data_IF_178998279896
#
_entry.id   IF_178998279896
#
_cell.length_a   1.000
_cell.length_b   1.000
_cell.length_c   1.000
_cell.angle_alpha   90.00
_cell.angle_beta   90.00
_cell.angle_gamma   90.00
#
_symmetry.space_group_name_H-M   'P 1'
#
loop_
_entity.id
_entity.type
_entity.pdbx_description
1 polymer ?
#
# COMPACT_ATOMS: atom_id res chain seq x y z
N UNK A 1 -9.52 -15.65 -20.45
CA UNK A 1 -9.68 -14.54 -19.40
C UNK A 1 -8.18 -15.01 -18.80
N UNK A 2 -7.47 -14.18 -18.77
CA UNK A 2 -5.65 -14.88 -18.56
C UNK A 2 -5.47 -14.24 -17.07
N UNK A 3 -6.23 -13.79 -16.40
CA UNK A 3 -5.99 -13.15 -14.81
C UNK A 3 -7.28 -13.53 -13.98
N UNK A 4 -7.04 -14.17 -12.87
CA UNK A 4 -7.87 -14.42 -11.81
C UNK A 4 -8.18 -13.10 -10.90
N UNK A 5 -7.22 -12.33 -10.44
CA UNK A 5 -7.14 -11.23 -9.54
C UNK A 5 -6.29 -10.28 -10.33
N UNK A 6 -7.07 -9.10 -9.99
CA UNK A 6 -6.70 -7.69 -10.59
C UNK A 6 -6.88 -7.11 -8.63
N UNK A 7 -6.47 -6.20 -8.42
CA UNK A 7 -6.34 -5.26 -6.85
C UNK A 7 -5.38 -4.03 -7.61
N UNK A 8 -6.03 -3.18 -6.95
CA UNK A 8 -5.26 -1.49 -7.29
C UNK A 8 -5.06 -0.80 -5.69
N UNK A 9 -4.14 -0.24 -5.50
CA UNK A 9 -4.20 0.81 -4.70
C UNK A 9 -3.42 1.56 -5.11
N UNK A 10 -3.12 2.86 -3.78
CA UNK A 10 -2.37 4.22 -4.11
C UNK A 10 -2.00 4.03 -2.95
N UNK A 11 -0.38 4.55 -3.10
CA UNK A 11 0.67 5.06 -2.08
C UNK A 11 0.45 6.34 -1.42
N UNK A 12 -0.16 6.58 -0.33
CA UNK A 12 -0.36 8.22 -0.28
C UNK A 12 0.73 8.95 0.35
N UNK A 13 2.19 8.69 0.40
CA UNK A 13 3.13 8.81 0.99
C UNK A 13 3.28 8.21 2.63
N UNK A 14 4.30 9.33 2.97
CA UNK A 14 4.65 9.05 4.90
C UNK A 14 5.13 9.76 5.97
N UNK A 15 4.81 9.41 6.88
CA UNK A 15 5.71 10.22 8.02
C UNK A 15 6.64 9.01 8.62
N UNK A 16 7.89 10.00 8.89
CA UNK A 16 8.63 9.55 10.07
C UNK A 16 8.23 9.05 11.67
N UNK A 17 8.19 8.49 12.51
CA UNK A 17 7.51 8.05 13.74
C UNK A 17 8.42 8.38 14.56
N UNK A 18 9.94 7.93 14.29
CA UNK A 18 10.83 7.41 14.91
C UNK A 18 12.29 7.57 13.39
N UNK A 19 13.36 7.70 13.91
CA UNK A 19 14.86 7.59 12.92
C UNK A 19 14.56 6.18 12.46
N UNK A 20 14.11 4.94 13.37
CA UNK A 20 14.05 3.88 11.93
C UNK A 20 12.69 3.27 12.18
N UNK A 21 11.55 4.27 12.21
CA UNK A 21 10.18 3.44 12.07
C UNK A 21 9.37 4.21 11.22
N UNK A 22 9.11 4.83 10.01
CA UNK A 22 7.90 5.10 9.04
C UNK A 22 6.72 4.74 9.11
N UNK A 23 6.20 5.35 8.67
CA UNK A 23 4.68 4.86 8.71
C UNK A 23 3.86 5.38 7.55
N UNK A 24 3.48 4.14 6.57
CA UNK A 24 3.42 4.26 4.89
C UNK A 24 1.75 4.58 5.27
N UNK A 25 1.14 5.58 4.31
CA UNK A 25 -0.27 5.86 4.06
C UNK A 25 -0.70 4.92 2.85
N UNK A 26 -1.74 3.52 3.22
CA UNK A 26 -2.14 3.25 1.68
C UNK A 26 -3.64 3.14 1.47
N UNK A 27 -4.15 3.91 0.47
CA UNK A 27 -5.42 3.31 -0.37
C UNK A 27 -6.08 1.87 -1.03
N UNK A 28 -6.99 1.22 -0.28
CA UNK A 28 -6.32 0.56 -1.22
C UNK A 28 -8.45 0.27 -2.01
N UNK A 29 -8.42 -0.42 -3.19
CA UNK A 29 -9.58 0.23 -4.28
C UNK A 29 -10.24 -1.16 -4.35
N UNK A 30 -11.48 -0.98 -4.24
CA UNK A 30 -12.34 -2.34 -3.91
C UNK A 30 -12.21 -3.49 -3.19
N UNK A 31 -11.87 -4.65 -3.53
CA UNK A 31 -11.78 -5.76 -2.44
C UNK A 31 -10.00 -5.84 -2.54
N UNK A 32 -9.26 -4.84 -2.82
CA UNK A 32 -7.82 -5.42 -2.63
C UNK A 32 -6.95 -5.12 -1.47
N UNK A 33 -7.75 -4.74 -0.41
CA UNK A 33 -7.48 -4.75 1.19
C UNK A 33 -7.36 -6.12 1.67
N UNK A 34 -7.84 -6.73 1.20
CA UNK A 34 -8.35 -8.47 1.18
C UNK A 34 -6.88 -9.24 1.13
N UNK A 35 -6.22 -8.72 0.18
CA UNK A 35 -5.01 -9.36 -0.47
C UNK A 35 -4.35 -9.31 0.46
N UNK A 36 -3.96 -7.76 1.38
CA UNK A 36 -2.80 -7.94 2.39
C UNK A 36 -3.36 -7.58 3.51
N UNK A 37 -3.78 -9.16 4.22
CA UNK A 37 -4.10 -9.43 5.49
C UNK A 37 -3.15 -8.92 6.87
N UNK A 38 -2.25 -9.04 6.66
CA UNK A 38 -0.89 -8.17 7.52
C UNK A 38 -0.77 -6.95 7.82
N UNK A 39 -1.64 -6.15 6.74
CA UNK A 39 -1.63 -4.98 7.09
C UNK A 39 -3.42 -4.12 7.08
N UNK A 40 -3.85 -5.05 6.95
CA UNK A 40 -5.75 -4.74 6.89
C UNK A 40 -6.43 -5.55 8.03
N UNK A 41 -5.81 -6.67 8.82
CA UNK A 41 -6.56 -6.87 9.92
C UNK A 41 -7.39 -6.03 10.89
N UNK A 42 -8.38 -5.97 11.22
CA UNK A 42 -9.31 -4.92 12.16
C UNK A 42 -9.19 -5.81 13.66
N UNK A 43 -8.60 -5.02 14.53
CA UNK A 43 -8.88 -5.16 16.08
C UNK A 43 -9.93 -4.91 16.62
N UNK A 44 -10.55 -3.81 16.84
CA UNK A 44 -11.63 -2.98 16.58
C UNK A 44 -11.82 -1.84 15.94
N UNK A 45 -13.35 -2.23 15.72
CA UNK A 45 -13.99 -0.95 14.34
C UNK A 45 -14.31 -1.54 13.39
N UNK A 46 -14.10 -0.83 12.00
CA UNK A 46 -14.05 -1.35 10.76
C UNK A 46 -12.42 -0.35 10.15
N UNK A 47 -12.53 -1.20 9.03
CA UNK A 47 -11.67 -0.71 7.63
C UNK A 47 -12.55 0.63 7.62
N UNK A 48 -11.46 1.96 7.00
CA UNK A 48 -11.91 2.84 6.12
C UNK A 48 -12.72 2.54 5.18
N UNK A 49 -13.85 2.90 4.73
CA UNK A 49 -14.96 2.52 3.56
C UNK A 49 -14.96 4.51 2.92
N UNK A 50 -14.88 5.81 3.45
CA UNK A 50 -14.89 6.79 2.82
C UNK A 50 -13.82 7.39 2.65
N UNK A 51 -13.81 8.47 1.57
CA UNK A 51 -13.02 9.24 1.98
C UNK A 51 -12.63 10.31 3.14
N UNK A 52 -11.15 10.20 3.58
CA UNK A 52 -10.76 10.88 5.18
C UNK A 52 -11.02 9.96 6.43
N UNK A 53 -11.55 8.56 5.70
CA UNK A 53 -11.63 7.85 7.13
C UNK A 53 -9.76 7.20 7.15
N UNK A 54 -9.50 6.18 8.32
CA UNK A 54 -8.29 6.27 8.51
C UNK A 54 -8.17 4.72 9.92
N UNK A 55 -7.54 4.27 9.12
CA UNK A 55 -7.79 2.81 10.47
C UNK A 55 -5.64 2.36 10.51
N UNK A 56 -5.49 2.62 11.75
CA UNK A 56 -4.13 2.47 12.18
C UNK A 56 -3.71 1.56 13.32
N UNK A 57 -2.70 0.79 13.48
CA UNK A 57 -2.67 -0.20 14.65
C UNK A 57 -2.42 0.69 16.11
N UNK A 58 -2.85 0.12 17.12
CA UNK A 58 -2.81 0.57 18.86
C UNK A 58 -1.41 1.55 18.76
N UNK A 59 -0.09 0.63 18.52
CA UNK A 59 1.19 1.30 18.24
C UNK A 59 1.89 2.13 17.16
N UNK A 60 0.94 2.64 16.64
CA UNK A 60 1.34 3.62 15.66
C UNK A 60 0.68 4.75 16.32
N UNK A 61 -0.75 4.36 16.89
CA UNK A 61 -0.98 5.86 17.66
C UNK A 61 -0.65 5.98 18.78
N UNK A 62 0.12 5.01 19.35
CA UNK A 62 1.11 5.28 20.44
C UNK A 62 2.21 6.00 20.21
N UNK A 63 2.84 5.80 18.78
CA UNK A 63 4.24 6.70 18.33
C UNK A 63 3.02 8.43 18.04
N UNK A 64 2.29 8.42 17.74
CA UNK A 64 1.77 10.14 17.63
C UNK A 64 1.37 10.40 18.39
N UNK A 65 1.24 9.88 19.75
CA UNK A 65 1.04 10.57 21.15
C UNK A 65 -0.53 10.63 21.03
N UNK A 66 -1.26 10.35 20.22
CA UNK A 66 -2.85 10.16 19.98
C UNK A 66 -3.55 9.54 21.39
N UNK A 67 -4.75 10.08 21.84
CA UNK A 67 -4.82 9.72 23.24
C UNK A 67 -6.93 9.38 22.92
N UNK A 68 -7.22 10.22 21.63
CA UNK A 68 -8.42 9.87 21.18
C UNK A 68 -9.20 7.96 20.49
N UNK A 69 -10.26 8.17 20.77
CA UNK A 69 -10.79 6.85 20.24
C UNK A 69 -11.55 6.42 18.79
N UNK A 70 -12.03 5.56 18.74
CA UNK A 70 -13.23 5.58 17.07
C UNK A 70 -14.33 6.52 17.20
N UNK A 71 -13.95 7.52 16.26
CA UNK A 71 -14.88 8.29 15.91
C UNK A 71 -13.95 9.86 15.96
N UNK A 72 -12.89 9.91 16.52
CA UNK A 72 -12.29 10.91 16.88
C UNK A 72 -11.15 11.12 15.29
N UNK A 73 -11.14 12.42 15.91
CA UNK A 73 -10.14 12.84 14.85
C UNK A 73 -8.86 12.98 14.75
N UNK A 74 -7.96 12.65 13.68
CA UNK A 74 -6.22 12.58 14.28
C UNK A 74 -5.53 13.51 12.75
N UNK A 75 -4.92 14.41 13.26
CA UNK A 75 -4.28 15.23 11.83
C UNK A 75 -2.70 14.52 11.86
N UNK A 76 -2.38 14.12 10.06
CA UNK A 76 -1.31 13.65 9.95
C UNK A 76 -0.47 14.93 8.91
N UNK A 77 0.85 14.59 8.75
CA UNK A 77 1.52 15.65 8.16
C UNK A 77 2.68 14.43 7.01
N UNK A 78 2.38 14.63 5.62
CA UNK A 78 2.80 13.70 5.24
C UNK A 78 3.57 13.87 3.73
N UNK A 79 4.37 13.29 3.30
CA UNK A 79 5.17 13.52 2.14
C UNK A 79 5.31 12.35 1.48
N UNK A 80 4.71 13.08 0.14
CA UNK A 80 4.85 11.95 -0.85
C UNK A 80 5.76 12.42 -2.39
N UNK A 81 6.80 11.77 -2.86
CA UNK A 81 7.72 11.63 -3.69
C UNK A 81 7.07 11.07 -5.04
N UNK A 82 7.19 11.76 -6.03
CA UNK A 82 7.34 11.38 -7.19
C UNK A 82 7.28 10.36 -7.50
N UNK A 83 7.14 9.19 -8.52
CA UNK A 83 7.58 8.06 -8.81
C UNK A 83 8.61 8.38 -9.80
N UNK A 84 10.07 7.79 -9.73
CA UNK A 84 11.32 7.92 -10.14
C UNK A 84 12.17 9.82 -9.95
N UNK A 85 11.38 10.63 -9.36
CA UNK A 85 11.75 11.36 -8.61
C UNK A 85 12.01 12.24 -7.63
N UNK A 86 12.61 11.46 -6.48
CA UNK A 86 12.59 11.46 -5.35
C UNK A 86 13.10 12.83 -5.12
N UNK A 87 14.05 13.72 -5.64
CA UNK A 87 14.19 15.25 -5.56
C UNK A 87 12.60 15.91 -5.50
N UNK A 88 11.76 15.47 -6.34
CA UNK A 88 10.20 16.23 -6.13
C UNK A 88 9.45 15.39 -5.19
N UNK A 89 9.51 16.05 -4.23
CA UNK A 89 8.14 15.61 -3.09
C UNK A 89 7.04 16.96 -2.62
N UNK A 90 5.99 16.20 -2.47
CA UNK A 90 4.68 17.16 -2.04
C UNK A 90 4.46 16.78 -0.48
N UNK A 91 4.31 17.51 0.19
CA UNK A 91 4.00 17.68 1.31
C UNK A 91 2.48 18.60 1.80
N UNK A 92 1.79 17.70 2.68
CA UNK A 92 0.16 17.66 2.92
C UNK A 92 0.25 17.27 4.14
N UNK A 93 -0.86 18.45 5.04
CA UNK A 93 -1.50 18.12 6.46
C UNK A 93 -2.63 17.81 6.42
N UNK A 94 -3.65 16.71 6.41
CA UNK A 94 -5.00 16.28 6.59
C UNK A 94 -5.52 15.65 7.93
N UNK A 95 -6.31 15.90 8.39
CA UNK A 95 -7.46 16.02 9.24
C UNK A 95 -8.24 14.27 8.91
N UNK A 96 -7.77 13.66 9.31
CA UNK A 96 -8.66 12.12 9.52
C UNK A 96 -9.44 11.75 10.62
N UNK A 97 -10.80 10.68 9.98
CA UNK A 97 -11.40 10.20 11.09
C UNK A 97 -10.80 8.68 11.31
N UNK A 98 -10.82 8.49 12.81
CA UNK A 98 -10.00 7.01 12.90
C UNK A 98 -11.64 6.36 13.08
N UNK A 99 -11.66 4.93 12.29
CA UNK A 99 -12.53 4.53 12.23
C UNK A 99 -12.58 2.80 12.83
N UNK A 100 -11.16 2.27 12.77
CA UNK A 100 -10.37 1.04 13.03
C UNK A 100 -9.32 1.10 13.53
N UNK A 101 -9.14 0.39 14.60
CA UNK A 101 -7.37 -0.47 14.91
C UNK A 101 -7.23 -1.57 14.42
N UNK A 102 -5.90 -1.39 13.85
CA UNK A 102 -5.38 -2.16 12.81
C UNK A 102 -4.42 -3.60 14.01
N UNK A 103 -4.63 -4.92 13.83
CA UNK A 103 -3.96 -5.50 14.49
C UNK A 103 -2.74 -5.09 14.53
N UNK A 104 -1.67 -5.31 15.19
CA UNK A 104 -0.03 -4.81 15.09
C UNK A 104 0.88 -5.65 13.69
N UNK A 105 1.09 -4.71 13.35
CA UNK A 105 2.47 -5.77 12.23
C UNK A 105 3.99 -5.90 12.41
N UNK A 106 4.25 -6.77 13.21
CA UNK A 106 5.41 -7.03 13.81
C UNK A 106 6.74 -7.38 12.99
N UNK A 107 6.26 -7.47 11.57
CA UNK A 107 7.53 -7.42 10.86
C UNK A 107 7.45 -6.58 10.26
N UNK A 108 6.67 -5.20 10.35
CA UNK A 108 6.80 -4.26 9.99
C UNK A 108 7.43 -3.21 10.34
N UNK A 109 7.64 -3.45 12.09
CA UNK A 109 8.32 -3.10 13.24
C UNK A 109 9.84 -3.35 12.75
N UNK A 110 10.07 -4.54 12.62
CA UNK A 110 11.58 -5.17 11.69
C UNK A 110 12.32 -5.07 10.49
N UNK A 111 11.49 -4.30 9.78
CA UNK A 111 11.62 -3.87 8.49
C UNK A 111 12.00 -2.03 7.93
N UNK A 112 11.23 -1.63 9.52
CA UNK A 112 11.12 0.06 10.06
C UNK A 112 9.94 0.64 8.91
N UNK A 113 9.49 -0.50 8.89
CA UNK A 113 7.78 0.26 7.86
C UNK A 113 6.63 -0.62 7.86
N UNK A 114 5.96 0.61 8.82
CA UNK A 114 4.56 0.22 9.31
C UNK A 114 3.86 0.93 8.06
N UNK A 115 2.77 0.10 8.03
CA UNK A 115 1.19 0.50 6.72
C UNK A 115 -0.21 1.46 8.04
N UNK A 116 -0.81 2.18 7.62
CA UNK A 116 -2.06 3.01 7.49
C UNK A 116 -3.11 2.48 6.41
N UNK A 117 -4.03 2.53 6.85
CA UNK A 117 -5.15 2.48 5.90
C UNK A 117 -5.80 3.21 5.98
N UNK A 118 -6.13 3.83 4.62
CA UNK A 118 -7.10 5.44 4.16
C UNK A 118 -8.36 4.57 3.38
N UNK A 119 -9.45 5.35 3.68
CA UNK A 119 -10.55 5.09 2.62
C UNK A 119 -10.71 5.33 1.07
N UNK A 120 -11.31 4.71 0.12
CA UNK A 120 -11.09 4.85 -1.10
C UNK A 120 -11.28 6.43 -1.54
N UNK A 121 -10.89 7.18 -2.31
CA UNK A 121 -11.00 8.64 -2.37
C UNK A 121 -10.23 9.72 -1.97
N UNK A 122 -9.77 8.99 -1.27
CA UNK A 122 -8.67 10.15 -0.26
C UNK A 122 -7.74 10.85 -1.10
N UNK A 123 -7.16 9.67 -1.99
CA UNK A 123 -5.43 10.45 -2.80
C UNK A 123 -6.73 11.40 -3.80
N UNK A 124 -7.78 11.77 -4.11
CA UNK A 124 -8.24 12.50 -4.99
C UNK A 124 -8.27 13.79 -4.34
N UNK A 125 -8.19 13.42 -3.11
CA UNK A 125 -9.20 14.75 -2.20
C UNK A 125 -7.93 15.43 -1.52
N UNK A 126 -6.53 14.63 -1.98
CA UNK A 126 -5.41 15.23 -0.87
C UNK A 126 -3.87 15.74 -1.79
N UNK A 127 -4.20 14.82 -2.99
CA UNK A 127 -2.63 14.38 -3.97
C UNK A 127 -3.07 15.27 -5.13
N UNK A 128 -1.64 16.02 -5.32
CA UNK A 128 -1.92 16.57 -6.67
C UNK A 128 -2.09 15.23 -8.16
N UNK A 129 -2.62 15.29 -9.24
CA UNK A 129 -3.14 14.57 -10.13
C UNK A 129 -1.52 13.97 -10.40
N UNK A 130 -0.53 14.49 -10.54
CA UNK A 130 0.84 13.74 -10.85
C UNK A 130 1.22 13.29 -10.08
N UNK A 131 0.87 13.15 -8.55
CA UNK A 131 1.09 12.51 -7.46
C UNK A 131 0.62 10.93 -7.22
N UNK A 132 -0.45 10.79 -7.95
CA UNK A 132 -1.56 9.50 -7.96
C UNK A 132 -1.08 8.63 -9.39
N UNK A 133 -0.69 7.96 -8.49
CA UNK A 133 -0.25 6.68 -9.62
C UNK A 133 -0.35 5.51 -8.81
N UNK A 134 -1.35 3.54 -9.45
CA UNK A 134 -1.53 2.88 -9.11
C UNK A 134 -0.47 2.22 -8.63
N UNK A 135 -0.59 1.28 -7.50
CA UNK A 135 0.16 -0.36 -7.67
C UNK A 135 -0.59 -1.22 -8.07
N UNK A 136 -0.69 -2.06 -9.20
CA UNK A 136 -1.74 -3.12 -9.94
C UNK A 136 -1.17 -4.92 -8.91
N UNK A 137 -1.73 -5.27 -8.48
CA UNK A 137 -1.01 -6.27 -8.34
C UNK A 137 -1.86 -7.09 -9.03
N UNK A 138 -2.02 -8.17 -9.62
CA UNK A 138 -2.13 -9.61 -10.67
C UNK A 138 -2.14 -10.68 -10.32
N UNK A 139 -2.73 -11.63 -10.51
CA UNK A 139 -2.75 -13.02 -10.33
C UNK A 139 -3.29 -13.89 -11.95
N UNK A 140 -2.78 -14.24 -12.15
CA UNK A 140 -2.81 -15.33 -13.27
C UNK A 140 -3.86 -16.14 -13.44
N UNK A 141 -4.72 -16.96 -14.31
CA UNK A 141 -5.81 -17.73 -13.91
C UNK A 141 -4.35 -18.87 -14.25
N UNK A 142 -3.66 -19.18 -15.07
CA UNK A 142 -3.00 -20.19 -15.13
C UNK A 142 -1.54 -20.31 -15.16
N UNK A 143 -0.83 -20.94 -13.99
CA UNK A 143 0.30 -20.96 -13.70
C UNK A 143 1.67 -21.35 -14.91
N UNK A 144 1.05 -22.40 -15.86
CA UNK A 144 2.08 -22.22 -16.82
C UNK A 144 1.80 -21.47 -17.95
N UNK A 145 0.90 -20.27 -18.16
CA UNK A 145 1.26 -18.84 -19.12
C UNK A 145 2.00 -17.53 -18.09
N UNK A 146 2.32 -17.40 -16.86
CA UNK A 146 2.66 -16.43 -15.77
C UNK A 146 3.39 -15.61 -16.63
N UNK A 147 4.40 -16.25 -17.23
CA UNK A 147 6.04 -15.23 -17.49
C UNK A 147 5.18 -14.66 -18.59
N UNK A 148 4.49 -15.27 -19.62
CA UNK A 148 4.03 -14.94 -20.93
C UNK A 148 3.13 -13.88 -20.55
N UNK A 149 2.16 -13.86 -19.29
CA UNK A 149 0.95 -12.84 -19.24
C UNK A 149 1.59 -11.44 -18.57
N UNK A 150 2.34 -11.75 -17.82
CA UNK A 150 3.71 -10.75 -17.25
C UNK A 150 4.02 -9.88 -18.75
N UNK A 151 4.56 -10.50 -19.37
CA UNK A 151 5.75 -9.91 -20.47
C UNK A 151 4.91 -9.39 -21.51
N UNK A 152 3.30 -9.68 -21.73
CA UNK A 152 2.36 -9.10 -22.87
C UNK A 152 1.89 -8.11 -21.95
N UNK A 153 1.63 -8.08 -21.08
CA UNK A 153 1.20 -6.79 -19.66
C UNK A 153 1.98 -5.85 -19.79
N UNK A 154 3.15 -6.06 -19.50
CA UNK A 154 4.32 -4.83 -19.61
C UNK A 154 4.58 -4.23 -20.85
N UNK A 155 4.30 -4.98 -22.40
CA UNK A 155 4.88 -4.40 -23.30
C UNK A 155 3.56 -3.92 -24.10
N UNK A 156 2.40 -4.31 -23.51
CA UNK A 156 1.29 -3.37 -23.93
C UNK A 156 1.08 -2.29 -23.39
N UNK A 157 1.18 -2.19 -21.84
CA UNK A 157 1.10 -0.50 -21.56
C UNK A 157 2.62 -0.20 -20.89
N UNK A 158 3.32 -0.83 -21.54
CA UNK A 158 4.93 0.11 -22.00
C UNK A 158 5.22 0.74 -20.48
N UNK A 159 4.86 -0.92 -19.26
CA UNK A 159 5.38 -0.54 -17.97
C UNK A 159 7.04 -0.71 -18.33
N UNK A 160 7.92 -0.69 -17.49
CA UNK A 160 9.43 -0.76 -17.31
C UNK A 160 9.57 -1.99 -16.17
N UNK A 161 10.80 -2.72 -16.86
CA UNK A 161 11.21 -3.77 -15.94
C UNK A 161 11.15 -3.31 -14.64
N UNK A 162 12.04 -2.28 -14.13
CA UNK A 162 11.83 -2.15 -12.80
C UNK A 162 10.57 -1.68 -11.84
N UNK A 163 9.75 -1.24 -12.75
CA UNK A 163 8.59 -1.34 -12.09
C UNK A 163 7.49 -2.50 -11.81
N UNK A 164 8.02 -3.53 -12.45
CA UNK A 164 7.39 -5.43 -12.10
C UNK A 164 8.13 -5.58 -10.65
N UNK A 165 7.56 -6.10 -9.89
CA UNK A 165 7.80 -7.22 -8.86
C UNK A 165 7.09 -8.09 -8.67
N UNK A 166 7.58 -9.45 -8.20
CA UNK A 166 7.02 -10.65 -8.30
C UNK A 166 7.17 -10.79 -6.83
N UNK A 167 6.02 -11.47 -6.24
CA UNK A 167 6.16 -12.17 -4.82
C UNK A 167 6.82 -13.73 -5.27
N UNK A 168 8.30 -13.40 -5.04
CA UNK A 168 9.32 -14.79 -5.04
C UNK A 168 8.47 -16.07 -4.19
N UNK A 169 8.19 -15.60 -2.89
CA UNK A 169 7.42 -16.49 -2.01
C UNK A 169 6.69 -17.14 -2.18
N UNK A 170 5.25 -16.50 -2.67
CA UNK A 170 4.61 -16.98 -3.40
C UNK A 170 4.38 -17.83 -4.80
N UNK A 171 5.43 -17.59 -5.84
CA UNK A 171 5.68 -18.38 -6.67
C UNK A 171 6.44 -19.50 -6.22
N UNK A 172 7.59 -19.13 -5.56
CA UNK A 172 8.17 -20.69 -5.59
C UNK A 172 7.38 -21.45 -4.79
N UNK A 173 6.50 -21.53 -4.02
CA UNK A 173 5.46 -22.30 -2.93
C UNK A 173 4.70 -22.83 -4.05
N UNK A 174 4.32 -22.30 -4.96
CA UNK A 174 3.17 -22.43 -6.22
C UNK A 174 4.22 -23.52 -7.32
N UNK A 175 5.26 -23.77 -7.25
CA UNK A 175 6.43 -24.19 -8.19
C UNK A 175 6.01 -23.52 -9.86
N UNK A 176 5.92 -22.25 -9.68
CA UNK A 176 5.66 -21.13 -11.11
C UNK A 176 7.15 -20.48 -11.11
N UNK A 177 7.43 -20.89 -12.44
CA UNK A 177 9.04 -20.92 -13.31
C UNK A 177 8.70 -18.82 -13.41
N UNK A 178 9.56 -17.98 -13.08
CA UNK A 178 9.67 -16.53 -13.59
C UNK A 178 10.66 -16.17 -14.35
N UNK A 179 10.69 -14.89 -14.86
CA UNK A 179 12.41 -14.56 -15.26
C UNK A 179 12.09 -13.41 -14.18
N UNK A 180 13.31 -13.43 -13.16
CA UNK A 180 13.50 -11.52 -12.79
C UNK A 180 14.40 -11.17 -13.22
N UNK A 181 14.49 -10.22 -13.13
CA UNK A 181 15.32 -9.27 -13.47
C UNK A 181 16.56 -9.40 -12.63
N UNK A 182 17.73 -9.71 -12.87
CA UNK A 182 19.01 -9.98 -12.38
C UNK A 182 19.84 -8.67 -12.19
N UNK A 183 19.39 -7.63 -12.08
CA UNK A 183 20.34 -6.17 -11.21
C UNK A 183 19.38 -5.85 -10.02
N UNK A 184 20.41 -6.52 -9.27
CA UNK A 184 20.53 -6.11 -7.32
C UNK A 184 20.70 -7.17 -6.27
N UNK A 185 21.76 -7.89 -7.06
CA UNK A 185 22.79 -8.25 -6.15
C UNK A 185 23.67 -7.47 -5.29
#
# INVERSE_FOLDING_TARGET
ERLSYVGKSIYMGSLELSPSLTLGLMEYLDDTAAIYPSSTSIEEGRLPEAPMEIALSEDILKYLGFEGGIGDKITLSLQKNLRHNIADSYSYTAEFVLTGILKNNYLGYTSGTVTGVVGEGTAEQLLPESYIYYNVDIRTADKKSFQAVVDDINMELNIHELDTSYNIVYLNALGISYTANSEGA
#
